data_IF_719139332642
#
_entry.id   IF_719139332642
#
_cell.length_a   1.000
_cell.length_b   1.000
_cell.length_c   1.000
_cell.angle_alpha   90.00
_cell.angle_beta   90.00
_cell.angle_gamma   90.00
#
_symmetry.space_group_name_H-M   'P 1'
#
loop_
_entity.id
_entity.type
_entity.pdbx_description
1 polymer ?
#
# COMPACT_ATOMS: atom_id res chain seq x y z
N UNK A 1 -24.17 -21.89 4.46
CA UNK A 1 -23.62 -22.71 4.90
C UNK A 1 -22.29 -22.51 5.36
N UNK A 2 -21.83 -23.28 6.62
CA UNK A 2 -20.55 -22.98 7.26
C UNK A 2 -19.63 -23.38 7.15
N UNK A 3 -18.20 -23.36 7.16
CA UNK A 3 -16.86 -24.10 6.92
C UNK A 3 -15.97 -23.74 7.91
N UNK A 4 -15.11 -24.50 8.35
CA UNK A 4 -13.98 -25.25 9.63
C UNK A 4 -13.13 -26.31 8.83
N UNK A 5 -12.16 -25.89 9.69
CA UNK A 5 -11.05 -26.74 8.68
C UNK A 5 -9.39 -26.57 10.01
N UNK A 6 -8.29 -26.85 9.45
CA UNK A 6 -6.84 -27.33 10.28
C UNK A 6 -6.96 -28.31 11.73
N UNK A 7 -7.94 -29.56 11.42
CA UNK A 7 -8.30 -30.39 12.69
C UNK A 7 -7.17 -31.46 11.98
N UNK A 8 -6.50 -32.33 13.36
CA UNK A 8 -6.11 -33.73 13.20
C UNK A 8 -5.23 -34.46 11.79
N UNK A 9 -5.05 -33.65 10.45
CA UNK A 9 -4.28 -33.96 9.47
C UNK A 9 -5.12 -35.36 8.72
N UNK A 10 -6.33 -35.62 9.12
CA UNK A 10 -7.30 -36.67 8.06
C UNK A 10 -8.06 -35.98 7.09
N UNK A 11 -7.50 -34.50 6.77
CA UNK A 11 -8.57 -33.90 5.75
C UNK A 11 -7.27 -33.15 5.04
N UNK A 12 -7.39 -33.07 3.62
CA UNK A 12 -6.58 -32.83 2.44
C UNK A 12 -7.61 -31.55 2.49
N UNK A 13 -6.91 -29.74 2.63
CA UNK A 13 -7.55 -28.80 2.05
C UNK A 13 -6.79 -28.66 1.16
N UNK A 14 -7.87 -27.94 -0.06
CA UNK A 14 -8.03 -27.16 -1.31
C UNK A 14 -7.34 -25.95 -1.49
N UNK A 15 -7.07 -25.65 -2.67
CA UNK A 15 -6.94 -24.13 -2.54
C UNK A 15 -7.73 -23.10 -2.25
N UNK A 16 -8.75 -23.59 -2.74
CA UNK A 16 -10.19 -22.89 -2.06
C UNK A 16 -10.49 -22.03 -0.51
N UNK A 17 -10.14 -23.12 0.34
CA UNK A 17 -9.95 -23.01 1.75
C UNK A 17 -8.98 -22.64 2.36
N UNK A 18 -7.15 -22.63 1.88
CA UNK A 18 -6.54 -22.11 1.98
C UNK A 18 -6.67 -20.12 1.53
N UNK A 19 -7.46 -20.43 0.31
CA UNK A 19 -7.32 -18.76 -0.10
C UNK A 19 -8.25 -18.05 0.58
N UNK A 20 -9.35 -18.68 1.16
CA UNK A 20 -10.66 -18.11 1.69
C UNK A 20 -9.92 -17.82 3.44
N UNK A 21 -9.30 -18.82 3.79
CA UNK A 21 -8.47 -18.60 4.91
C UNK A 21 -7.60 -17.07 5.17
N UNK A 22 -6.51 -17.32 3.94
CA UNK A 22 -5.97 -15.99 3.64
C UNK A 22 -6.59 -14.82 3.54
N UNK A 23 -7.18 -14.95 2.57
CA UNK A 23 -8.53 -13.80 2.10
C UNK A 23 -9.10 -13.37 3.66
N UNK A 24 -9.14 -13.80 4.27
CA UNK A 24 -10.30 -13.58 5.60
C UNK A 24 -9.05 -12.59 6.55
N UNK A 25 -7.43 -12.59 6.46
CA UNK A 25 -6.61 -12.61 7.02
C UNK A 25 -5.66 -11.21 6.75
N UNK A 26 -5.64 -11.21 5.62
CA UNK A 26 -5.05 -10.26 4.47
C UNK A 26 -5.49 -9.33 3.87
N UNK A 27 -5.27 -7.98 3.49
CA UNK A 27 -5.30 -7.47 2.62
C UNK A 27 -4.79 -7.58 0.99
N UNK A 28 -5.36 -8.07 0.17
CA UNK A 28 -4.33 -8.08 -1.04
C UNK A 28 -3.39 -6.58 -1.49
N UNK A 29 -2.18 -7.37 -1.82
CA UNK A 29 -1.02 -6.55 -1.77
C UNK A 29 0.49 -7.05 -2.17
N UNK A 30 1.66 -6.24 -2.70
CA UNK A 30 2.52 -6.92 -2.08
C UNK A 30 3.67 -7.03 -1.24
N UNK A 31 4.31 -8.34 -0.86
CA UNK A 31 5.15 -8.03 0.02
C UNK A 31 6.39 -6.63 0.44
N UNK A 32 6.23 -6.38 1.93
CA UNK A 32 7.37 -5.50 2.32
C UNK A 32 8.91 -6.22 2.94
N UNK A 33 9.93 -5.93 2.24
CA UNK A 33 11.04 -6.26 2.40
C UNK A 33 11.37 -6.04 3.77
N UNK A 34 13.16 -6.66 4.47
CA UNK A 34 13.65 -6.58 5.55
C UNK A 34 13.98 -4.72 5.59
N UNK A 35 14.21 -4.08 4.45
CA UNK A 35 14.52 -2.60 4.42
C UNK A 35 12.73 -1.56 5.07
N UNK A 36 12.46 -2.59 4.63
CA UNK A 36 10.34 -1.82 4.52
C UNK A 36 10.26 -0.64 3.28
N UNK A 37 11.03 -1.81 1.83
CA UNK A 37 10.76 -1.33 1.01
C UNK A 37 9.47 -2.67 0.25
N UNK A 38 8.55 -1.69 -0.56
CA UNK A 38 7.70 -2.72 -0.79
C UNK A 38 8.71 -3.60 -2.37
N UNK A 39 8.85 -4.53 -2.12
CA UNK A 39 8.39 -6.22 -3.36
C UNK A 39 8.22 -6.08 -4.31
N UNK A 40 8.06 -6.57 -5.49
CA UNK A 40 7.96 -6.45 -7.26
C UNK A 40 8.32 -5.16 -7.93
N UNK A 41 9.16 -4.75 -7.51
CA UNK A 41 9.49 -3.23 -7.89
C UNK A 41 9.28 -3.50 -9.28
N UNK A 42 8.56 -2.55 -10.51
CA UNK A 42 8.76 -2.67 -11.81
C UNK A 42 9.72 -1.23 -11.98
N UNK A 43 10.79 -1.52 -12.60
CA UNK A 43 12.10 -0.68 -13.20
C UNK A 43 12.17 -1.15 -14.68
N UNK A 44 13.28 0.01 -14.87
CA UNK A 44 13.61 -0.04 -16.46
C UNK A 44 15.32 -0.02 -16.37
N UNK A 45 15.63 -1.60 -16.70
CA UNK A 45 17.13 -1.88 -16.86
C UNK A 45 17.38 -1.63 -18.46
N UNK A 46 18.37 -0.94 -18.87
CA UNK A 46 18.56 -0.51 -20.67
C UNK A 46 17.37 -0.41 -21.10
N UNK A 47 16.97 -0.46 -22.48
CA UNK A 47 15.99 -0.37 -23.26
C UNK A 47 14.57 -1.59 -22.67
N UNK A 48 14.52 -2.01 -21.45
CA UNK A 48 13.47 -3.24 -21.09
C UNK A 48 12.77 -3.04 -19.74
N UNK A 49 11.78 -3.65 -19.67
CA UNK A 49 10.97 -3.19 -18.22
C UNK A 49 11.19 -4.54 -17.67
N UNK A 50 11.26 -4.26 -16.39
CA UNK A 50 11.82 -5.01 -15.12
C UNK A 50 10.89 -5.25 -14.31
N UNK A 51 10.94 -6.88 -13.77
CA UNK A 51 9.74 -6.87 -12.31
C UNK A 51 10.80 -7.44 -11.22
N UNK A 52 10.89 -6.50 -10.06
CA UNK A 52 12.06 -7.56 -9.31
C UNK A 52 11.64 -8.44 -8.70
N UNK A 53 12.13 -9.26 -7.94
CA UNK A 53 11.57 -10.84 -7.27
C UNK A 53 11.15 -9.94 -5.85
N UNK A 54 9.69 -10.67 -5.74
CA UNK A 54 8.64 -10.59 -4.57
C UNK A 54 7.73 -11.52 -3.98
N UNK A 55 7.28 -11.28 -3.19
CA UNK A 55 5.72 -12.25 -2.87
C UNK A 55 4.46 -10.60 -3.29
N UNK A 56 3.53 -11.68 -3.19
CA UNK A 56 2.18 -10.89 -3.73
C UNK A 56 0.79 -11.81 -2.92
N UNK A 57 0.10 -11.35 -2.25
CA UNK A 57 -1.58 -12.14 -2.35
C UNK A 57 -2.46 -11.09 -2.96
N UNK A 58 -2.97 -12.06 -3.60
CA UNK A 58 -4.58 -11.22 -4.16
C UNK A 58 -5.48 -12.39 -4.28
N UNK A 59 -6.33 -11.82 -3.32
CA UNK A 59 -8.00 -12.41 -2.80
C UNK A 59 -7.28 -14.01 -1.78
N UNK A 60 -6.56 -14.37 -1.21
CA UNK A 60 -5.80 -14.99 -0.50
C UNK A 60 -5.16 -16.15 -1.52
N UNK A 61 -4.95 -15.60 -2.72
CA UNK A 61 -4.49 -16.52 -3.73
C UNK A 61 -3.05 -15.76 -3.29
N UNK A 62 -1.61 -16.83 -3.71
CA UNK A 62 -0.07 -16.08 -3.75
C UNK A 62 0.76 -16.05 -5.10
N UNK A 63 1.54 -15.24 -5.23
CA UNK A 63 2.21 -15.54 -6.12
C UNK A 63 4.04 -14.79 -5.72
N UNK A 64 4.43 -15.96 -5.72
CA UNK A 64 6.19 -15.30 -5.49
C UNK A 64 6.88 -15.48 -6.56
N UNK A 65 7.81 -14.45 -6.82
CA UNK A 65 8.48 -14.40 -7.73
C UNK A 65 9.84 -14.37 -7.61
N UNK A 66 11.12 -15.51 -7.72
CA UNK A 66 12.07 -15.39 -7.11
C UNK A 66 13.32 -14.44 -7.89
N UNK A 67 12.95 -14.58 -9.03
CA UNK A 67 14.20 -13.96 -10.10
C UNK A 67 13.15 -12.57 -10.88
N UNK A 68 13.85 -11.22 -10.97
CA UNK A 68 13.35 -10.36 -11.71
C UNK A 68 13.13 -10.85 -13.48
N UNK A 69 11.23 -10.56 -13.57
CA UNK A 69 11.12 -10.56 -14.74
C UNK A 69 10.74 -9.48 -15.73
N UNK A 70 11.72 -10.40 -16.78
CA UNK A 70 11.61 -9.46 -18.00
C UNK A 70 10.18 -8.79 -18.44
N UNK A 71 9.35 -7.82 -18.99
CA UNK A 71 8.63 -7.43 -19.42
C UNK A 71 8.45 -7.11 -20.88
N UNK A 72 8.61 -7.74 -22.21
CA UNK A 72 8.60 -6.57 -23.65
C UNK A 72 7.21 -5.91 -23.81
N UNK A 73 8.31 -4.82 -24.20
CA UNK A 73 6.63 -3.42 -24.71
C UNK A 73 7.27 -3.11 -26.21
N UNK A 74 6.70 -3.12 -26.83
CA UNK A 74 6.89 -2.74 -28.03
C UNK A 74 6.34 -1.57 -28.34
N UNK A 75 6.87 -0.40 -28.45
CA UNK A 75 6.07 0.75 -29.03
C UNK A 75 4.94 1.13 -30.12
N UNK A 76 4.01 1.63 -30.26
CA UNK A 76 2.99 2.01 -31.36
C UNK A 76 4.25 2.79 -32.17
N UNK A 77 3.73 2.63 -33.43
CA UNK A 77 4.65 3.44 -34.41
C UNK A 77 4.24 4.99 -34.51
N UNK A 78 2.60 4.89 -34.52
CA UNK A 78 2.50 6.58 -34.25
C UNK A 78 1.84 7.13 -33.57
N UNK A 79 1.54 6.83 -32.30
CA UNK A 79 0.96 7.30 -30.84
C UNK A 79 1.65 6.74 -29.78
N UNK A 80 1.59 7.98 -28.90
CA UNK A 80 2.07 7.06 -27.71
C UNK A 80 0.72 6.48 -26.96
N UNK A 81 1.44 5.28 -25.70
CA UNK A 81 0.18 4.70 -24.99
C UNK A 81 0.72 4.53 -23.26
N UNK A 82 -0.33 4.52 -22.34
CA UNK A 82 -0.28 4.06 -21.14
C UNK A 82 -0.31 3.05 -21.05
N UNK A 83 0.50 2.01 -20.93
CA UNK A 83 0.48 0.35 -20.39
C UNK A 83 0.43 0.43 -18.97
N UNK A 84 -0.31 -1.14 -18.38
CA UNK A 84 -0.07 -1.17 -17.04
C UNK A 84 0.04 -2.28 -16.23
N UNK A 85 1.69 -2.64 -15.65
CA UNK A 85 2.19 -3.66 -15.10
C UNK A 85 1.08 -4.08 -13.59
N UNK A 86 0.76 -5.69 -14.34
CA UNK A 86 -0.15 -5.98 -13.15
C UNK A 86 0.09 -7.30 -12.74
N UNK A 87 -0.51 -7.61 -11.20
CA UNK A 87 -0.51 -8.57 -10.62
C UNK A 87 -1.99 -9.25 -11.33
N UNK A 88 -2.13 -10.46 -12.13
CA UNK A 88 -3.12 -11.13 -12.62
C UNK A 88 -3.88 -12.36 -11.60
N UNK A 89 -4.90 -12.19 -10.83
CA UNK A 89 -5.43 -13.81 -10.48
C UNK A 89 -6.15 -13.64 -11.33
N UNK A 90 -6.19 -15.22 -12.40
CA UNK A 90 -7.44 -15.84 -12.80
C UNK A 90 -7.79 -16.72 -12.22
N UNK A 91 -8.79 -17.07 -12.18
CA UNK A 91 -9.75 -18.13 -11.23
C UNK A 91 -10.09 -19.88 -12.17
N UNK A 92 -10.50 -18.75 -13.54
CA UNK A 92 -10.68 -20.08 -14.62
C UNK A 92 -9.70 -20.77 -15.25
N UNK A 93 -8.29 -20.28 -14.96
CA UNK A 93 -6.79 -20.84 -14.96
C UNK A 93 -5.93 -21.24 -14.21
N UNK A 94 -6.73 -20.74 -12.51
CA UNK A 94 -6.44 -21.19 -11.84
C UNK A 94 -4.75 -20.65 -11.63
N UNK A 95 -4.73 -19.51 -11.93
CA UNK A 95 -2.89 -18.91 -12.12
C UNK A 95 -2.99 -17.38 -11.36
N UNK A 96 -2.33 -17.23 -10.81
CA UNK A 96 -1.36 -15.74 -10.53
C UNK A 96 -0.11 -15.46 -11.02
N UNK A 97 -0.45 -14.19 -11.71
CA UNK A 97 0.98 -14.19 -12.91
C UNK A 97 1.58 -12.42 -13.26
N UNK A 98 2.25 -12.19 -13.16
CA UNK A 98 2.21 -10.37 -13.27
C UNK A 98 2.47 -10.67 -15.35
N UNK A 99 1.05 -9.77 -15.30
CA UNK A 99 0.46 -9.67 -16.88
C UNK A 99 1.09 -8.49 -17.46
N UNK A 100 1.56 -7.36 -18.49
CA UNK A 100 1.45 -6.66 -19.39
C UNK A 100 0.69 -6.03 -19.63
N UNK A 101 -0.44 -5.63 -18.99
CA UNK A 101 -2.13 -5.06 -19.92
C UNK A 101 -1.67 -3.83 -20.86
N UNK A 102 -1.63 -3.78 -21.79
CA UNK A 102 -1.34 -2.89 -23.07
C UNK A 102 -2.29 -1.83 -23.34
N UNK A 103 -1.97 -0.63 -23.24
CA UNK A 103 -3.07 0.07 -23.29
C UNK A 103 -3.11 0.43 -24.99
N UNK A 104 -4.62 1.40 -24.84
CA UNK A 104 -4.28 2.01 -26.02
C UNK A 104 -3.86 3.37 -26.27
N UNK A 105 -3.13 3.19 -27.71
CA UNK A 105 -2.58 4.07 -27.92
C UNK A 105 -3.19 5.43 -28.59
N UNK A 106 -3.17 6.59 -28.54
CA UNK A 106 -3.80 8.10 -28.64
C UNK A 106 -2.88 9.29 -28.52
N UNK A 107 -3.62 10.55 -28.93
CA UNK A 107 -3.08 11.71 -28.76
C UNK A 107 -3.19 11.82 -27.59
N UNK A 108 -3.88 11.44 -26.62
CA UNK A 108 -4.25 11.69 -25.20
C UNK A 108 -4.27 10.11 -24.02
N UNK A 109 -3.31 9.07 -23.92
CA UNK A 109 -3.36 7.97 -23.69
C UNK A 109 -3.73 8.19 -22.28
N UNK A 110 -4.58 7.18 -21.93
CA UNK A 110 -5.22 6.66 -20.81
C UNK A 110 -4.75 5.43 -19.93
N UNK A 111 -4.17 5.22 -18.58
CA UNK A 111 -4.00 3.74 -18.40
C UNK A 111 -5.29 2.51 -18.47
N UNK A 112 -5.15 1.69 -18.65
CA UNK A 112 -5.78 0.48 -19.06
C UNK A 112 -6.31 -0.15 -17.14
N UNK A 113 -7.92 0.35 -17.23
CA UNK A 113 -9.01 0.10 -15.92
C UNK A 113 -8.43 -1.79 -15.13
N UNK A 114 -8.01 -1.89 -14.19
CA UNK A 114 -7.86 -3.12 -13.70
C UNK A 114 -9.22 -3.92 -13.88
N UNK A 115 -9.07 -4.98 -14.01
CA UNK A 115 -9.92 -6.10 -14.23
C UNK A 115 -10.70 -6.39 -12.35
N UNK A 116 -11.47 -6.85 -11.91
CA UNK A 116 -11.70 -6.98 -10.67
C UNK A 116 -12.95 -7.24 -10.72
N UNK A 117 -13.35 -8.32 -11.56
CA UNK A 117 -14.88 -9.16 -11.47
C UNK A 117 -14.23 -10.35 -10.67
N UNK A 118 -15.59 -11.35 -10.87
CA UNK A 118 -15.38 -12.58 -10.03
C UNK A 118 -14.74 -13.61 -10.53
N UNK A 119 -14.30 -13.80 -11.82
CA UNK A 119 -12.84 -14.57 -12.71
C UNK A 119 -11.31 -14.00 -11.96
N UNK A 120 -11.47 -12.30 -12.52
CA UNK A 120 -10.37 -12.16 -13.12
C UNK A 120 -9.96 -10.65 -11.51
N UNK A 121 -8.98 -10.71 -11.29
CA UNK A 121 -8.96 -9.67 -10.40
C UNK A 121 -7.04 -9.49 -10.67
N UNK A 122 -7.13 -7.70 -10.72
CA UNK A 122 -5.92 -7.51 -10.45
C UNK A 122 -5.42 -6.52 -9.51
N UNK A 123 -4.09 -6.26 -9.31
CA UNK A 123 -3.08 -5.44 -8.83
C UNK A 123 -2.20 -4.45 -9.71
N UNK A 124 -2.27 -3.41 -9.28
CA UNK A 124 -1.26 -2.27 -9.96
C UNK A 124 -0.41 -2.23 -9.52
N UNK A 125 1.17 -2.55 -10.17
CA UNK A 125 2.44 -2.32 -9.82
C UNK A 125 2.86 -1.25 -10.34
N UNK A 126 2.68 -0.89 -11.40
CA UNK A 126 3.16 0.30 -12.22
C UNK A 126 2.00 0.51 -13.62
N UNK A 127 2.41 2.03 -14.27
CA UNK A 127 1.87 2.27 -15.32
C UNK A 127 3.15 2.72 -15.71
N UNK A 128 3.48 2.39 -17.49
CA UNK A 128 3.96 2.12 -18.45
C UNK A 128 4.13 3.18 -19.04
N UNK A 129 4.36 4.30 -19.02
CA UNK A 129 3.86 5.69 -20.56
C UNK A 129 5.09 4.66 -21.56
N UNK A 130 4.51 4.87 -22.25
CA UNK A 130 5.55 4.21 -23.69
C UNK A 130 5.52 4.98 -24.99
N UNK A 131 6.35 6.04 -24.85
CA UNK A 131 6.20 6.69 -26.53
C UNK A 131 6.62 6.47 -27.13
N UNK A 132 6.20 6.52 -28.72
CA UNK A 132 5.94 6.20 -29.90
C UNK A 132 7.93 5.96 -30.34
N UNK A 133 8.58 6.85 -30.02
CA UNK A 133 9.52 6.85 -30.74
C UNK A 133 10.69 5.33 -29.55
N UNK A 134 10.23 5.14 -28.83
CA UNK A 134 10.58 3.70 -27.78
C UNK A 134 10.73 3.92 -26.95
N UNK A 135 10.65 5.60 -26.13
CA UNK A 135 11.37 5.41 -24.57
C UNK A 135 10.15 5.42 -24.12
N UNK A 136 10.36 5.14 -22.79
CA UNK A 136 9.19 4.48 -21.67
C UNK A 136 9.54 5.47 -20.31
N UNK A 137 8.73 5.59 -19.61
CA UNK A 137 8.70 6.02 -18.54
C UNK A 137 7.62 5.48 -17.14
N UNK A 138 8.59 5.26 -16.17
CA UNK A 138 7.42 4.56 -15.01
C UNK A 138 7.14 5.07 -14.16
N UNK A 139 5.38 4.92 -13.91
CA UNK A 139 5.37 5.56 -12.48
C UNK A 139 4.49 4.23 -11.81
N UNK A 140 5.33 4.44 -10.44
CA UNK A 140 4.79 3.36 -9.35
C UNK A 140 3.52 3.64 -9.10
N UNK A 141 2.44 2.57 -8.83
CA UNK A 141 0.97 2.51 -8.21
C UNK A 141 1.21 1.55 -6.83
N UNK A 142 2.25 1.14 -6.93
CA UNK A 142 2.17 -0.36 -5.60
C UNK A 142 1.66 0.51 -4.05
N UNK A 143 1.65 1.56 -3.70
CA UNK A 143 1.79 1.89 -3.09
C UNK A 143 0.32 2.57 -2.47
N UNK A 144 -0.17 2.62 -3.60
CA UNK A 144 -1.79 3.32 -3.59
C UNK A 144 -2.56 2.06 -3.40
N UNK A 145 -2.79 1.82 -2.22
CA UNK A 145 -3.83 0.99 -1.26
C UNK A 145 -4.96 0.42 -2.09
N UNK A 146 -5.74 1.47 -3.00
CA UNK A 146 -7.14 0.76 -3.80
C UNK A 146 -6.04 0.33 -5.29
N UNK A 147 -5.06 0.77 -5.66
CA UNK A 147 -4.71 -0.30 -6.44
C UNK A 147 -3.85 -1.28 -6.42
N UNK A 148 -3.09 -1.04 -5.69
CA UNK A 148 -2.15 -2.57 -5.04
C UNK A 148 -2.04 -2.63 -3.45
N UNK A 149 -1.12 -1.74 -3.23
CA UNK A 149 -1.00 -1.59 -1.81
C UNK A 149 -0.25 -2.83 -1.10
N UNK A 150 0.46 -2.58 -0.15
CA UNK A 150 0.71 -3.73 0.55
C UNK A 150 0.22 -4.60 1.47
N UNK A 151 0.88 -5.72 1.67
CA UNK A 151 0.09 -7.24 2.07
C UNK A 151 0.09 -6.55 3.72
N UNK A 152 -1.05 -6.58 4.28
CA UNK A 152 -1.46 -6.16 5.75
C UNK A 152 -2.95 -6.92 6.42
N UNK A 153 -2.59 -6.94 7.55
CA UNK A 153 -3.85 -7.42 8.48
C UNK A 153 -5.20 -6.79 8.11
N UNK A 154 -5.85 -7.49 8.15
CA UNK A 154 -7.74 -6.95 7.38
C UNK A 154 -8.22 -6.70 8.89
N UNK A 155 -8.10 -5.13 8.98
CA UNK A 155 -9.11 -5.09 10.04
C UNK A 155 -8.12 -4.41 11.72
N UNK A 156 -7.86 -3.70 12.28
CA UNK A 156 -6.91 -3.41 13.24
C UNK A 156 -7.94 -3.12 14.43
N UNK A 157 -9.32 -3.77 14.33
CA UNK A 157 -10.26 -2.88 15.34
C UNK A 157 -9.52 -2.44 16.94
N UNK A 158 -9.36 -3.61 17.32
CA UNK A 158 -8.73 -3.42 18.92
C UNK A 158 -7.53 -2.86 18.73
N UNK A 159 -6.44 -2.17 17.77
CA UNK A 159 -5.86 -1.83 17.83
C UNK A 159 -6.51 0.01 17.49
N UNK A 160 -7.21 -0.24 16.85
CA UNK A 160 -7.95 1.48 16.56
C UNK A 160 -8.76 1.66 17.97
N UNK A 161 -9.28 0.85 18.31
CA UNK A 161 -9.92 1.05 19.71
C UNK A 161 -9.10 1.64 20.90
N UNK A 162 -7.72 1.17 20.74
CA UNK A 162 -6.77 1.36 21.76
C UNK A 162 -6.58 2.75 21.62
N UNK A 163 -5.93 2.90 20.10
CA UNK A 163 -5.72 4.47 19.95
C UNK A 163 -6.54 5.50 20.19
N UNK A 164 -8.07 5.16 20.09
CA UNK A 164 -9.24 6.06 20.53
C UNK A 164 -9.41 6.37 21.93
N UNK A 165 -9.08 5.18 22.60
CA UNK A 165 -9.25 5.77 24.13
C UNK A 165 -7.93 6.00 24.73
N UNK A 166 -6.79 5.80 24.40
CA UNK A 166 -5.74 6.24 24.28
C UNK A 166 -6.32 8.23 24.47
N UNK A 167 -6.52 8.55 23.06
CA UNK A 167 -6.76 9.82 22.45
C UNK A 167 -7.77 10.86 23.44
N UNK A 168 -9.22 9.72 24.22
CA UNK A 168 -9.95 10.35 24.69
C UNK A 168 -9.37 10.72 26.22
N UNK A 169 -8.35 9.67 26.97
CA UNK A 169 -7.61 10.02 27.97
C UNK A 169 -6.73 11.19 27.63
N UNK A 170 -6.01 11.04 26.67
CA UNK A 170 -5.26 12.11 26.99
C UNK A 170 -6.28 13.42 26.42
N UNK A 171 -7.41 13.41 26.05
CA UNK A 171 -8.24 14.50 25.76
C UNK A 171 -8.58 15.04 26.89
N UNK A 172 -9.22 14.07 28.22
CA UNK A 172 -9.20 14.11 29.65
C UNK A 172 -8.64 15.31 30.53
N UNK A 173 -7.13 14.43 30.33
CA UNK A 173 -5.90 15.29 31.17
C UNK A 173 -5.53 16.60 31.05
N UNK A 174 -5.78 16.57 29.30
CA UNK A 174 -5.51 17.72 28.36
C UNK A 174 -6.00 19.15 28.91
N UNK A 175 -7.53 18.72 28.62
CA UNK A 175 -9.08 19.60 29.31
C UNK A 175 -8.47 19.73 30.57
N UNK A 176 -7.99 19.08 31.42
CA UNK A 176 -8.40 18.79 33.34
C UNK A 176 -6.92 19.80 33.28
N UNK A 177 -5.96 19.64 32.54
CA UNK A 177 -4.92 20.95 33.24
C UNK A 177 -4.44 22.27 32.48
N UNK A 178 -6.34 22.32 31.65
CA UNK A 178 -5.84 23.75 31.01
C UNK A 178 -6.59 24.45 32.12
N UNK A 179 -7.41 24.04 32.71
CA UNK A 179 -8.23 24.79 34.03
C UNK A 179 -7.08 24.77 35.39
N UNK A 180 -6.43 23.94 35.87
CA UNK A 180 -4.90 24.00 36.08
C UNK A 180 -3.92 25.35 36.28
N UNK A 181 -4.53 25.96 35.15
CA UNK A 181 -3.56 26.46 35.02
C UNK A 181 -1.60 26.72 34.69
N UNK A 182 -0.89 26.01 34.36
CA UNK A 182 0.45 26.13 34.45
C UNK A 182 0.87 27.85 34.42
N UNK A 183 1.13 28.52 35.43
CA UNK A 183 1.43 30.02 35.30
C UNK A 183 2.93 30.05 34.81
N UNK A 184 3.07 30.79 34.14
CA UNK A 184 4.97 30.77 33.72
C UNK A 184 4.95 32.21 34.73
N UNK A 185 6.45 31.50 35.34
CA UNK A 185 6.64 32.35 36.56
C UNK A 185 8.62 32.64 35.95
N UNK A 186 8.30 34.24 36.05
CA UNK A 186 9.91 34.87 35.03
C UNK A 186 10.84 34.97 36.42
N UNK A 187 12.13 35.33 36.53
CA UNK A 187 12.76 35.74 37.72
C UNK A 187 13.84 36.28 37.14
N UNK A 188 13.57 37.53 36.55
CA UNK A 188 14.60 38.51 35.28
C UNK A 188 14.68 39.98 36.78
N UNK A 189 16.13 40.71 36.26
CA UNK A 189 16.04 41.81 36.65
C UNK A 189 15.35 42.93 35.86
N UNK A 190 14.99 42.53 35.08
CA UNK A 190 14.51 43.22 33.91
C UNK A 190 13.36 42.70 33.19
N UNK A 191 12.02 43.48 32.70
CA UNK A 191 11.00 43.22 31.92
C UNK A 191 10.66 41.75 31.05
N UNK A 192 10.00 40.67 31.40
CA UNK A 192 10.69 39.40 30.52
C UNK A 192 9.77 39.96 29.39
N UNK A 193 10.51 39.80 28.35
CA UNK A 193 10.25 40.17 26.69
C UNK A 193 9.15 39.12 25.94
N UNK A 194 8.62 38.53 26.59
CA UNK A 194 7.71 36.98 25.71
C UNK A 194 6.77 36.97 27.12
N UNK A 195 6.30 37.65 28.05
CA UNK A 195 5.04 36.90 28.77
C UNK A 195 3.96 37.41 28.34
N UNK A 196 3.23 36.16 28.86
CA UNK A 196 1.92 35.80 28.11
C UNK A 196 0.58 36.28 29.31
N UNK A 197 -0.05 36.85 29.15
CA UNK A 197 -1.57 37.05 29.95
C UNK A 197 -1.46 36.37 31.07
N UNK A 198 -1.28 36.73 32.30
CA UNK A 198 -1.40 35.81 33.85
C UNK A 198 -0.58 35.29 34.11
N UNK A 199 0.82 35.36 33.28
CA UNK A 199 1.93 35.33 33.85
C UNK A 199 2.30 35.97 35.52
N UNK A 200 3.45 35.40 36.22
CA UNK A 200 4.25 35.86 37.11
C UNK A 200 5.56 36.62 37.03
N UNK A 201 5.84 37.68 37.47
CA UNK A 201 7.45 38.56 37.63
C UNK A 201 7.83 38.48 39.30
N UNK A 202 8.98 37.84 39.40
CA UNK A 202 9.86 38.05 40.39
C UNK A 202 11.18 38.77 40.22
N UNK A 203 11.00 40.22 40.26
CA UNK A 203 12.31 40.57 39.74
C UNK A 203 13.27 40.53 40.69
N UNK A 204 14.55 40.76 40.62
CA UNK A 204 15.56 40.30 41.16
C UNK A 204 15.99 41.64 41.66
N UNK A 205 16.02 42.08 42.79
CA UNK A 205 16.86 43.75 43.39
C UNK A 205 18.48 43.52 43.12
#
# INVERSE_FOLDING_TARGET
MEYYGFFDGDQYYGQEELARYFENIYESGVSIDSNNNMTMRVYKEESVIKVDKGFSIIKGFYLYNDNPKTINIVADSNYDRVDRIVIRLNLSTKTVSIEHKKGTPGSKPTAPNLQRDNLIHELSLAQVYVYRNGNTTITDERYRKDLCGAIRPKNLTEFNNMIENMTKEFDKWFNAQQEKGWRNIYIDENDPVESVAGSIWLRIL
#
